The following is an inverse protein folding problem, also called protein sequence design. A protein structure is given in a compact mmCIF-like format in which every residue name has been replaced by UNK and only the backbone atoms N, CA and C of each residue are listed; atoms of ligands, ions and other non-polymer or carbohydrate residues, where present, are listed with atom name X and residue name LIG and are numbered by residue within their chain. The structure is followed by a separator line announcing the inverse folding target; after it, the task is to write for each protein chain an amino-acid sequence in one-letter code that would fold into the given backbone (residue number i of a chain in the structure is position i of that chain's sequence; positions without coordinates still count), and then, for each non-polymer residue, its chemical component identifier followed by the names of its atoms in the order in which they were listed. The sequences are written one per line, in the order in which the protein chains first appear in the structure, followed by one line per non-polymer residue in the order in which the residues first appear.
data_IF_737774715163
#
_entry.id   IF_737774715163
#
_cell.length_a   1.000
_cell.length_b   1.000
_cell.length_c   1.000
_cell.angle_alpha   90.00
_cell.angle_beta   90.00
_cell.angle_gamma   90.00
#
_symmetry.space_group_name_H-M   'P 1'
#
loop_
_entity.id
_entity.type
_entity.pdbx_description
1 polymer ?
#
# COMPACT_ATOMS: atom_id res chain seq x y z
N UNK A 1 -57.64 9.99 18.03
CA UNK A 1 -57.97 8.85 17.73
C UNK A 1 -57.08 7.99 17.48
N UNK A 2 -56.09 6.88 18.41
CA UNK A 2 -55.80 6.20 18.86
C UNK A 2 -55.85 4.99 18.35
N UNK A 3 -55.06 4.13 18.09
CA UNK A 3 -54.17 3.08 19.10
C UNK A 3 -54.44 1.38 18.33
N UNK A 4 -53.67 0.44 18.06
CA UNK A 4 -52.49 0.01 19.08
C UNK A 4 -52.13 -1.02 17.91
N UNK A 5 -50.92 -1.27 18.30
CA UNK A 5 -49.64 -2.08 19.34
C UNK A 5 -50.28 -3.91 18.91
N UNK A 6 -49.27 -4.23 18.43
CA UNK A 6 -48.75 -5.53 18.96
C UNK A 6 -47.43 -5.96 18.25
N UNK A 7 -46.38 -6.67 19.17
CA UNK A 7 -45.14 -7.75 18.67
C UNK A 7 -45.14 -8.43 19.97
N UNK A 8 -44.12 -9.54 19.78
CA UNK A 8 -43.28 -10.50 19.38
C UNK A 8 -44.03 -11.77 19.67
N UNK A 9 -43.02 -12.90 19.27
CA UNK A 9 -42.68 -14.38 19.74
C UNK A 9 -41.64 -14.86 19.00
N UNK A 10 -40.84 -15.79 19.85
CA UNK A 10 -39.75 -16.41 19.31
C UNK A 10 -40.43 -17.70 20.40
N UNK A 11 -40.19 -19.27 20.38
CA UNK A 11 -39.09 -19.63 20.99
C UNK A 11 -38.48 -20.89 19.96
N UNK A 12 -37.28 -21.50 20.53
CA UNK A 12 -36.98 -22.45 21.08
C UNK A 12 -36.13 -23.78 19.93
N UNK A 13 -35.18 -24.21 19.73
CA UNK A 13 -34.03 -25.35 20.56
C UNK A 13 -35.02 -26.60 19.46
N UNK A 14 -34.31 -27.25 19.10
CA UNK A 14 -33.83 -28.84 19.06
C UNK A 14 -32.45 -29.59 18.35
N UNK A 15 -32.20 -30.44 19.20
CA UNK A 15 -31.11 -31.84 18.89
C UNK A 15 -31.86 -32.79 18.80
N UNK A 16 -31.27 -33.74 17.74
CA UNK A 16 -30.81 -34.79 18.28
C UNK A 16 -29.83 -35.52 17.16
N UNK A 17 -28.58 -36.39 17.17
CA UNK A 17 -27.83 -37.73 17.96
C UNK A 17 -28.42 -38.59 16.92
N UNK A 18 -27.51 -39.54 16.69
CA UNK A 18 -27.14 -40.95 16.50
C UNK A 18 -26.93 -41.39 15.36
N UNK A 19 -25.86 -42.12 15.25
CA UNK A 19 -25.03 -43.40 15.00
C UNK A 19 -25.93 -44.24 14.01
N UNK A 20 -25.16 -44.60 12.68
CA UNK A 20 -25.26 -45.97 12.38
C UNK A 20 -23.54 -46.15 12.17
N UNK A 21 -22.97 -47.51 12.18
CA UNK A 21 -23.49 -48.93 12.49
C UNK A 21 -22.82 -49.85 11.05
N UNK A 22 -21.67 -50.19 11.68
CA UNK A 22 -21.12 -51.33 10.31
C UNK A 22 -19.83 -52.10 11.66
N UNK A 23 -20.21 -53.28 12.04
CA UNK A 23 -19.37 -54.12 12.06
C UNK A 23 -18.97 -54.81 11.38
N UNK A 24 -17.78 -55.90 11.42
CA UNK A 24 -16.86 -56.61 12.76
C UNK A 24 -16.11 -57.45 11.58
N UNK A 25 -15.12 -58.06 12.09
CA UNK A 25 -14.22 -58.81 12.67
C UNK A 25 -14.74 -60.49 12.48
N UNK A 26 -13.35 -60.95 11.71
CA UNK A 26 -12.65 -62.20 11.89
C UNK A 26 -11.08 -62.25 11.94
N UNK A 27 -10.63 -62.15 13.58
CA UNK A 27 -9.93 -63.73 14.28
C UNK A 27 -9.28 -64.56 13.51
N UNK A 28 -8.33 -65.13 13.68
CA UNK A 28 -7.49 -65.15 15.23
C UNK A 28 -5.97 -66.21 15.02
N UNK A 29 -5.08 -66.03 16.00
CA UNK A 29 -4.26 -67.10 16.41
C UNK A 29 -3.03 -67.14 16.64
N UNK A 30 -2.70 -66.68 17.53
CA UNK A 30 -1.74 -66.63 18.64
C UNK A 30 -0.31 -68.16 18.18
N UNK A 31 0.61 -67.88 18.93
CA UNK A 31 1.50 -68.59 19.41
C UNK A 31 2.53 -68.03 20.39
N UNK A 32 2.89 -67.85 21.67
CA UNK A 32 3.51 -67.96 22.50
C UNK A 32 4.89 -68.80 22.58
N UNK A 33 6.16 -67.96 23.03
CA UNK A 33 6.78 -68.73 23.48
C UNK A 33 7.97 -67.78 24.43
N UNK A 34 8.60 -67.98 25.56
CA UNK A 34 8.77 -67.27 26.73
C UNK A 34 10.11 -67.70 27.01
N UNK A 35 10.91 -66.62 28.03
CA UNK A 35 12.51 -66.45 28.87
C UNK A 35 13.25 -66.80 28.36
N UNK A 36 14.62 -66.26 28.54
CA UNK A 36 15.36 -66.10 30.20
C UNK A 36 16.28 -64.83 30.00
N UNK A 37 16.75 -64.69 31.29
CA UNK A 37 17.49 -63.40 31.68
C UNK A 37 18.88 -64.56 32.36
N UNK A 38 20.17 -63.91 32.31
CA UNK A 38 20.72 -63.80 33.36
C UNK A 38 21.79 -62.33 33.39
N UNK A 39 21.52 -61.72 34.67
CA UNK A 39 22.65 -61.59 35.79
C UNK A 39 23.79 -61.17 35.57
N UNK A 40 24.10 -59.92 36.20
CA UNK A 40 25.63 -59.50 35.83
C UNK A 40 26.79 -59.95 36.85
N UNK A 41 27.89 -59.42 36.75
CA UNK A 41 28.39 -58.77 37.63
C UNK A 41 29.49 -57.90 37.89
N UNK A 42 29.53 -57.03 38.79
CA UNK A 42 30.71 -55.81 39.21
C UNK A 42 31.71 -56.40 39.46
N UNK A 43 32.50 -56.46 38.83
CA UNK A 43 34.30 -56.28 39.44
C UNK A 43 34.83 -56.11 37.83
N UNK A 44 35.55 -54.96 37.85
CA UNK A 44 37.13 -54.87 37.16
C UNK A 44 37.35 -52.82 37.15
N UNK A 45 38.20 -52.44 37.88
CA UNK A 45 38.83 -51.28 38.09
C UNK A 45 39.63 -51.17 37.45
N UNK A 46 39.75 -50.78 36.44
CA UNK A 46 40.97 -49.66 35.61
C UNK A 46 42.43 -50.10 35.03
N UNK A 47 42.89 -49.57 33.91
CA UNK A 47 43.68 -48.46 33.91
C UNK A 47 44.37 -48.65 32.47
N UNK A 48 44.35 -47.27 31.63
CA UNK A 48 45.21 -46.77 31.17
C UNK A 48 45.65 -47.13 29.68
N UNK A 49 45.21 -46.47 28.13
CA UNK A 49 46.01 -46.09 27.36
C UNK A 49 45.68 -46.33 25.80
N UNK A 50 45.08 -44.80 25.39
CA UNK A 50 45.61 -44.65 23.91
C UNK A 50 44.91 -45.50 23.32
N UNK A 51 44.22 -44.69 22.57
CA UNK A 51 43.59 -44.77 21.25
C UNK A 51 42.13 -43.68 20.85
N UNK A 52 42.41 -42.74 21.05
CA UNK A 52 41.15 -41.46 20.42
C UNK A 52 41.46 -41.78 18.83
N UNK A 53 39.86 -42.50 18.62
CA UNK A 53 39.71 -42.24 17.46
C UNK A 53 38.03 -43.23 17.28
N UNK A 54 37.24 -42.48 16.90
CA UNK A 54 36.18 -43.09 16.69
C UNK A 54 34.85 -43.02 17.15
N UNK A 55 34.18 -41.80 17.61
CA UNK A 55 32.52 -41.73 17.78
C UNK A 55 31.46 -41.72 18.76
N UNK A 56 30.81 -40.77 19.05
CA UNK A 56 29.85 -40.66 20.07
C UNK A 56 29.96 -39.55 21.26
N UNK A 57 30.19 -38.46 20.80
CA UNK A 57 29.70 -37.41 22.00
C UNK A 57 30.56 -36.16 21.89
N UNK A 58 29.77 -34.44 21.46
CA UNK A 58 28.76 -34.24 21.52
C UNK A 58 28.04 -32.84 20.65
N UNK A 59 26.88 -33.71 20.57
CA UNK A 59 25.79 -32.35 20.13
C UNK A 59 25.33 -31.54 21.29
N UNK A 60 26.80 -30.92 21.81
CA UNK A 60 25.78 -29.81 22.21
C UNK A 60 26.96 -28.80 22.55
N UNK A 61 27.07 -27.65 21.19
CA UNK A 61 27.54 -26.39 20.91
C UNK A 61 27.40 -25.75 19.88
N UNK A 62 25.89 -25.95 18.95
CA UNK A 62 25.97 -24.58 18.29
C UNK A 62 25.23 -23.93 19.01
N UNK A 63 25.68 -22.60 19.49
CA UNK A 63 24.75 -21.73 19.78
C UNK A 63 24.10 -20.97 18.53
N UNK A 64 23.01 -20.77 18.36
CA UNK A 64 21.93 -20.55 17.65
C UNK A 64 21.94 -19.76 16.61
N UNK A 65 22.16 -20.06 15.94
CA UNK A 65 22.38 -18.96 14.33
C UNK A 65 20.98 -19.02 13.55
N UNK A 66 20.31 -19.48 14.61
CA UNK A 66 18.78 -19.21 13.92
C UNK A 66 18.02 -17.70 14.79
N UNK A 67 19.11 -16.78 15.20
CA UNK A 67 18.48 -15.38 15.74
C UNK A 67 19.29 -14.36 15.44
N UNK A 68 20.54 -14.61 14.84
CA UNK A 68 21.15 -13.51 14.00
C UNK A 68 20.06 -12.57 13.10
N UNK A 69 19.40 -12.11 13.81
CA UNK A 69 18.66 -10.79 13.38
C UNK A 69 20.01 -9.99 13.10
N UNK A 70 19.98 -9.61 11.70
CA UNK A 70 20.94 -8.60 11.18
C UNK A 70 20.26 -7.62 11.46
N UNK A 71 20.64 -6.66 12.33
CA UNK A 71 20.38 -5.33 12.35
C UNK A 71 19.61 -4.87 11.02
N UNK A 72 18.17 -4.27 11.24
CA UNK A 72 17.77 -3.70 10.30
C UNK A 72 18.64 -2.39 9.50
N UNK A 73 19.06 -2.51 7.94
CA UNK A 73 19.65 -1.30 7.75
C UNK A 73 19.14 0.08 8.26
N UNK A 74 20.29 0.74 8.25
CA UNK A 74 20.00 2.15 8.48
C UNK A 74 18.80 2.76 8.06
N UNK A 75 17.79 3.49 7.84
CA UNK A 75 16.79 4.31 7.43
C UNK A 75 17.50 5.12 6.50
N UNK A 76 17.19 5.27 4.82
CA UNK A 76 18.24 5.94 4.02
C UNK A 76 17.54 7.51 4.66
N UNK A 77 19.04 8.61 4.43
CA UNK A 77 19.05 9.84 4.69
C UNK A 77 17.50 10.45 3.92
N UNK A 78 16.57 11.51 4.05
CA UNK A 78 16.07 11.80 3.50
C UNK A 78 16.42 12.74 2.06
N UNK A 79 17.74 12.86 2.16
CA UNK A 79 18.14 13.42 0.96
C UNK A 79 18.51 12.21 -0.52
N UNK A 80 18.45 10.88 0.29
CA UNK A 80 18.87 10.27 -0.70
C UNK A 80 17.91 10.12 -1.57
N UNK A 81 18.14 9.68 -3.07
CA UNK A 81 17.65 9.45 -3.85
C UNK A 81 16.96 7.77 -3.94
N UNK A 82 15.59 8.13 -4.19
CA UNK A 82 14.70 6.87 -4.58
C UNK A 82 14.81 6.30 -6.06
N UNK A 83 14.42 7.20 -6.83
CA UNK A 83 13.77 6.85 -8.03
C UNK A 83 14.77 8.71 -8.87
N UNK A 84 14.79 8.43 -10.49
CA UNK A 84 14.67 9.62 -11.08
C UNK A 84 13.66 9.36 -12.51
N UNK A 85 12.76 10.27 -12.87
CA UNK A 85 11.83 10.11 -13.49
C UNK A 85 11.97 11.42 -14.53
N UNK A 86 12.44 11.06 -15.79
CA UNK A 86 12.93 12.10 -17.16
C UNK A 86 13.79 12.77 -16.62
N UNK A 87 14.47 11.89 -15.73
CA UNK A 87 15.82 12.82 -15.27
C UNK A 87 15.63 13.78 -13.88
N UNK A 88 14.47 13.71 -13.82
CA UNK A 88 14.05 14.59 -12.21
C UNK A 88 14.21 13.75 -10.86
N UNK A 89 15.13 14.15 -10.30
CA UNK A 89 15.61 13.41 -8.62
C UNK A 89 14.22 13.46 -7.97
N UNK A 90 14.11 12.15 -7.49
CA UNK A 90 12.90 11.80 -6.28
C UNK A 90 13.59 11.46 -5.20
N UNK A 91 13.73 12.36 -3.86
CA UNK A 91 14.07 11.87 -2.56
C UNK A 91 13.32 11.50 -1.70
N UNK A 92 13.79 10.19 -0.77
CA UNK A 92 13.06 9.91 0.09
C UNK A 92 12.47 10.69 0.47
N UNK A 93 12.49 12.08 1.20
CA UNK A 93 11.58 12.72 1.53
C UNK A 93 10.15 13.18 1.23
N UNK A 94 10.32 13.05 -0.39
CA UNK A 94 9.56 13.30 -1.08
C UNK A 94 8.58 12.30 -1.32
N UNK A 95 8.92 10.97 -1.51
CA UNK A 95 8.18 9.85 -1.11
C UNK A 95 7.71 9.38 0.06
N UNK A 96 8.44 9.73 0.80
CA UNK A 96 7.35 9.41 1.85
C UNK A 96 6.31 10.39 2.01
N UNK A 97 5.83 11.56 1.15
CA UNK A 97 4.33 12.21 1.51
C UNK A 97 3.50 11.19 1.32
N UNK A 98 4.19 10.55 -0.21
CA UNK A 98 3.36 9.42 -0.64
C UNK A 98 2.84 8.00 0.30
N UNK A 99 3.66 7.34 0.78
CA UNK A 99 3.77 6.38 1.59
C UNK A 99 2.72 6.86 2.93
N UNK A 100 2.68 7.99 3.20
CA UNK A 100 1.63 8.35 3.89
C UNK A 100 0.35 8.36 3.64
N UNK A 101 0.02 8.99 2.20
CA UNK A 101 -0.84 8.52 1.84
C UNK A 101 -1.77 7.47 1.69
N UNK A 102 -0.49 6.75 1.26
CA UNK A 102 -1.57 5.09 0.06
C UNK A 102 -1.15 3.79 1.23
N UNK A 103 -0.82 4.42 3.07
CA UNK A 103 -1.12 3.23 3.93
C UNK A 103 -2.51 2.95 4.12
N UNK A 104 -3.83 3.86 3.82
CA UNK A 104 -4.57 3.82 4.09
C UNK A 104 -4.95 2.69 3.16
N UNK A 105 -5.06 3.29 2.09
CA UNK A 105 -5.25 2.31 0.84
C UNK A 105 -4.77 0.95 0.88
N UNK A 106 -3.87 0.60 1.40
CA UNK A 106 -2.83 -0.48 1.66
C UNK A 106 -3.61 -1.48 2.88
N UNK A 107 -3.79 -0.87 3.66
CA UNK A 107 -4.56 -1.74 4.60
C UNK A 107 -5.90 -2.33 4.15
N UNK A 108 -6.93 -1.50 3.39
CA UNK A 108 -7.90 -1.74 3.05
C UNK A 108 -7.94 -2.74 2.10
N UNK A 109 -6.75 -2.78 1.25
CA UNK A 109 -6.30 -3.91 -0.19
C UNK A 109 -6.34 -4.99 0.61
N UNK A 110 -5.22 -5.26 1.28
CA UNK A 110 -4.86 -6.54 2.29
C UNK A 110 -5.79 -6.97 3.21
N UNK A 111 -6.70 -6.44 3.66
CA UNK A 111 -7.70 -6.50 4.38
C UNK A 111 -8.69 -7.19 3.83
N UNK A 112 -9.10 -6.60 2.61
CA UNK A 112 -10.48 -6.85 2.23
C UNK A 112 -9.94 -8.45 0.55
N UNK A 113 -9.20 -8.37 0.40
CA UNK A 113 -8.38 -9.63 -0.37
C UNK A 113 -7.81 -10.82 0.19
N UNK A 114 -7.32 -10.70 1.38
CA UNK A 114 -6.63 -11.84 2.55
C UNK A 114 -7.20 -11.76 3.63
N UNK A 115 -7.91 -10.76 4.50
CA UNK A 115 -8.48 -11.07 5.41
C UNK A 115 -7.46 -10.20 6.45
N UNK A 116 -6.04 -9.84 5.97
CA UNK A 116 -5.16 -9.45 6.86
C UNK A 116 -5.82 -8.59 7.79
N UNK A 117 -5.34 -9.01 9.11
CA UNK A 117 -5.63 -7.87 10.61
C UNK A 117 -4.00 -7.34 10.48
N UNK A 118 -4.48 -6.00 11.14
CA UNK A 118 -3.52 -5.20 11.82
C UNK A 118 -2.59 -5.57 13.26
N UNK A 119 -1.56 -5.45 13.23
CA UNK A 119 -0.19 -5.85 14.02
C UNK A 119 1.24 -5.98 13.49
N UNK A 120 1.91 -6.55 14.24
CA UNK A 120 3.34 -6.40 14.28
C UNK A 120 4.02 -7.11 12.76
N UNK A 121 3.13 -7.62 12.28
CA UNK A 121 3.49 -8.91 11.59
C UNK A 121 3.04 -8.42 9.83
N UNK A 122 1.84 -7.55 9.93
CA UNK A 122 0.97 -6.96 8.70
C UNK A 122 2.08 -6.46 7.64
N UNK A 123 3.08 -5.36 7.85
CA UNK A 123 3.48 -5.48 6.93
C UNK A 123 4.58 -6.24 6.31
N UNK A 124 5.19 -6.91 7.23
CA UNK A 124 6.16 -8.08 6.53
C UNK A 124 5.66 -9.61 6.10
N UNK A 125 4.28 -9.74 6.22
CA UNK A 125 3.89 -10.78 6.18
C UNK A 125 3.43 -10.99 4.71
N UNK A 126 3.98 -11.98 3.62
CA UNK A 126 3.79 -12.30 2.51
C UNK A 126 2.40 -12.96 2.51
N UNK A 127 1.92 -12.06 1.31
CA UNK A 127 0.35 -13.10 0.63
C UNK A 127 0.25 -12.98 -0.63
N UNK A 128 0.49 -14.55 -1.05
CA UNK A 128 0.83 -14.20 -2.52
C UNK A 128 1.67 -13.99 -2.88
N UNK A 129 2.54 -14.15 -2.13
CA UNK A 129 4.26 -14.01 -2.45
C UNK A 129 4.78 -12.47 -2.59
N UNK A 130 3.56 -11.51 -2.31
CA UNK A 130 4.22 -10.02 -1.69
C UNK A 130 3.71 -9.36 -0.18
N UNK A 131 4.66 -9.06 0.31
CA UNK A 131 4.14 -8.31 1.21
C UNK A 131 3.63 -6.66 1.37
N UNK A 132 2.77 -6.43 2.27
CA UNK A 132 1.63 -4.98 1.88
C UNK A 132 3.45 -3.84 2.37
N UNK A 133 4.01 -4.23 2.33
CA UNK A 133 5.33 -2.79 2.63
C UNK A 133 6.07 -2.80 1.34
N UNK A 134 6.12 -3.92 0.60
CA UNK A 134 6.69 -3.76 -0.82
C UNK A 134 5.35 -3.56 -1.72
N UNK A 135 3.84 -3.84 -1.47
CA UNK A 135 3.30 -3.76 -2.39
C UNK A 135 3.01 -1.57 -2.11
N UNK A 136 3.14 -1.08 -0.81
CA UNK A 136 3.05 0.31 -0.53
C UNK A 136 3.68 0.95 -0.96
N UNK A 137 5.14 0.24 -1.25
CA UNK A 137 6.29 1.06 -1.82
C UNK A 137 6.14 1.28 -3.76
N UNK A 138 5.71 0.40 -4.02
CA UNK A 138 5.36 -0.24 -5.55
C UNK A 138 4.39 1.08 -5.96
N UNK A 139 3.03 1.18 -4.75
CA UNK A 139 2.01 1.76 -5.32
C UNK A 139 2.75 3.43 -4.99
N UNK A 140 3.51 3.65 -4.19
CA UNK A 140 4.12 4.98 -3.69
C UNK A 140 5.19 5.44 -5.07
N UNK A 141 5.57 4.55 -5.37
CA UNK A 141 6.61 5.18 -6.46
C UNK A 141 5.45 5.25 -7.79
N UNK A 142 4.51 4.14 -8.27
CA UNK A 142 3.74 4.66 -9.11
C UNK A 142 3.13 5.90 -9.15
N UNK A 143 2.54 6.46 -8.01
CA UNK A 143 1.70 7.73 -7.82
C UNK A 143 3.09 8.97 -7.95
N UNK A 144 4.07 8.86 -7.63
CA UNK A 144 5.43 9.89 -7.42
C UNK A 144 5.86 9.86 -9.13
N UNK A 145 5.84 9.27 -9.73
CA UNK A 145 5.95 8.86 -11.42
C UNK A 145 5.30 9.90 -12.15
N UNK A 146 3.72 9.23 -11.50
CA UNK A 146 2.61 10.03 -12.19
C UNK A 146 2.84 11.23 -11.97
N UNK A 147 2.47 12.25 -10.20
CA UNK A 147 2.26 13.21 -9.88
C UNK A 147 4.12 13.74 -10.78
N UNK A 148 5.20 13.91 -10.86
CA UNK A 148 5.99 14.01 -11.26
C UNK A 148 5.81 14.57 -12.86
N UNK A 149 5.31 13.56 -13.70
CA UNK A 149 5.06 14.00 -15.27
C UNK A 149 3.51 14.66 -15.12
N UNK A 150 2.88 14.79 -13.97
CA UNK A 150 1.90 15.91 -13.78
C UNK A 150 2.54 16.95 -13.91
N UNK A 151 3.66 17.45 -12.65
CA UNK A 151 4.22 18.54 -12.68
C UNK A 151 4.76 19.03 -13.73
N UNK A 152 5.71 18.26 -14.10
CA UNK A 152 6.60 18.56 -15.53
C UNK A 152 5.19 18.90 -16.46
N UNK A 153 4.27 18.43 -17.05
CA UNK A 153 3.86 18.80 -18.10
C UNK A 153 2.85 20.64 -17.22
N UNK A 154 2.10 20.81 -15.81
CA UNK A 154 2.05 21.77 -15.45
C UNK A 154 3.00 23.02 -16.17
N UNK A 155 4.20 22.90 -15.30
CA UNK A 155 5.46 23.68 -16.16
C UNK A 155 5.53 24.12 -17.23
N UNK A 156 5.71 22.98 -17.96
CA UNK A 156 5.58 23.30 -19.65
C UNK A 156 4.43 23.89 -20.11
N UNK A 157 3.33 23.60 -19.64
CA UNK A 157 2.24 25.08 -19.71
C UNK A 157 2.14 26.21 -18.97
N UNK A 158 2.83 26.38 -18.38
CA UNK A 158 3.33 27.78 -17.74
C UNK A 158 2.56 28.18 -16.29
N UNK A 159 1.93 26.83 -15.77
CA UNK A 159 1.08 26.74 -14.35
C UNK A 159 1.95 26.92 -12.85
N UNK A 160 3.52 26.24 -13.57
CA UNK A 160 4.48 26.30 -12.22
C UNK A 160 5.60 26.51 -13.26
N UNK A 161 7.03 27.72 -11.96
CA UNK A 161 8.05 28.05 -13.00
C UNK A 161 9.30 26.57 -12.51
N UNK A 162 8.77 25.93 -11.78
CA UNK A 162 9.28 24.53 -11.81
C UNK A 162 8.78 23.24 -10.86
N UNK A 163 8.73 22.01 -11.53
CA UNK A 163 8.10 21.07 -11.34
C UNK A 163 8.99 19.92 -10.05
N UNK A 164 10.29 20.73 -9.73
CA UNK A 164 11.24 19.79 -8.95
C UNK A 164 10.12 19.82 -7.12
N UNK A 165 11.03 18.75 -6.49
CA UNK A 165 10.63 18.74 -5.20
C UNK A 165 11.00 19.69 -4.53
N UNK A 166 12.85 20.43 -4.67
CA UNK A 166 12.66 21.92 -3.94
C UNK A 166 11.98 22.59 -4.53
N UNK A 167 11.96 23.21 -5.67
CA UNK A 167 10.72 24.68 -5.94
C UNK A 167 9.73 24.18 -4.84
N UNK A 168 8.92 22.97 -5.03
CA UNK A 168 7.73 22.36 -3.89
C UNK A 168 8.28 22.82 -2.33
N UNK A 169 8.91 22.42 -1.76
CA UNK A 169 9.72 23.61 -0.78
C UNK A 169 9.87 24.52 -0.48
N UNK A 170 10.46 24.99 -1.31
CA UNK A 170 10.53 26.83 -1.16
C UNK A 170 9.62 27.33 -1.27
N UNK A 171 8.25 27.01 -1.74
CA UNK A 171 7.03 27.34 -2.16
C UNK A 171 5.88 26.97 -1.21
N UNK A 172 6.47 26.09 -0.43
CA UNK A 172 5.34 25.81 1.28
C UNK A 172 6.66 26.49 2.24
N UNK A 173 7.46 26.78 1.95
CA UNK A 173 8.25 27.85 3.36
C UNK A 173 7.64 29.05 3.06
N UNK A 174 7.57 29.40 1.72
CA UNK A 174 6.96 31.05 1.50
C UNK A 174 5.43 31.18 1.59
N UNK A 175 4.45 30.21 1.37
CA UNK A 175 3.01 29.95 1.97
C UNK A 175 3.14 30.66 3.54
N UNK A 176 3.77 29.73 3.97
CA UNK A 176 3.71 29.76 5.65
C UNK A 176 4.60 31.04 6.10
N UNK A 177 5.30 31.70 5.73
CA UNK A 177 5.87 32.90 5.67
C UNK A 177 5.00 34.05 5.78
N UNK A 178 4.31 33.97 4.30
CA UNK A 178 3.06 35.18 4.26
C UNK A 178 1.82 34.80 4.95
N UNK A 179 1.32 33.33 5.23
CA UNK A 179 0.67 33.39 6.64
C UNK A 179 1.00 34.11 7.84
N UNK A 180 1.90 34.06 7.84
CA UNK A 180 2.77 34.09 9.63
C UNK A 180 2.79 35.71 9.54
N UNK A 181 3.07 36.41 8.02
CA UNK A 181 2.78 37.92 7.75
C UNK A 181 1.30 38.36 7.98
N UNK A 182 0.24 37.45 7.45
CA UNK A 182 -0.77 37.98 7.31
C UNK A 182 -1.51 37.69 8.39
N UNK A 183 -1.26 37.13 9.30
CA UNK A 183 -1.59 36.66 11.29
C UNK A 183 -1.22 38.12 11.38
N UNK A 184 0.09 38.38 11.60
CA UNK A 184 0.59 39.21 12.40
C UNK A 184 -0.16 40.72 12.01
N UNK A 185 -0.78 41.08 10.72
CA UNK A 185 -1.36 41.96 10.12
C UNK A 185 -2.80 42.12 10.10
N UNK A 186 -3.23 40.85 11.38
CA UNK A 186 -4.55 41.02 11.51
C UNK A 186 -5.53 40.64 9.96
N UNK A 187 -4.62 40.32 9.18
CA UNK A 187 -6.03 39.69 8.04
C UNK A 187 -6.23 38.65 7.66
N UNK A 188 -7.78 38.19 7.19
CA UNK A 188 -8.62 37.49 7.56
C UNK A 188 -7.48 36.53 6.73
N UNK A 189 -7.23 34.87 7.27
CA UNK A 189 -6.67 34.02 6.22
C UNK A 189 -7.68 32.76 6.71
N UNK A 190 -7.37 31.85 5.25
CA UNK A 190 -8.43 30.83 5.48
C UNK A 190 -7.44 29.39 5.70
N UNK A 191 -7.86 28.49 6.94
CA UNK A 191 -7.26 27.50 6.61
C UNK A 191 -6.30 27.51 7.94
N UNK A 192 -5.58 26.83 8.31
CA UNK A 192 -4.45 26.87 9.34
C UNK A 192 -3.50 27.69 8.61
N UNK A 193 -3.33 28.85 10.19
CA UNK A 193 -2.11 29.54 10.34
C UNK A 193 -0.68 29.31 9.10
N UNK A 194 -0.60 27.96 10.11
CA UNK A 194 0.90 27.35 8.94
C UNK A 194 0.86 26.19 8.79
N UNK A 195 0.89 25.29 7.55
CA UNK A 195 0.49 24.73 6.95
C UNK A 195 1.74 23.17 7.35
N UNK A 196 1.50 22.30 7.59
CA UNK A 196 2.85 21.01 7.30
C UNK A 196 3.06 20.98 6.04
N UNK A 197 4.12 19.90 5.66
CA UNK A 197 4.67 19.67 4.43
C UNK A 197 3.23 18.95 3.77
N UNK A 198 2.69 17.73 4.40
CA UNK A 198 1.91 16.91 3.81
C UNK A 198 0.51 17.98 3.37
N UNK A 199 -0.16 18.42 4.41
CA UNK A 199 -1.19 19.54 4.13
C UNK A 199 -0.92 20.58 2.93
N UNK A 200 -0.14 20.69 2.86
CA UNK A 200 0.48 21.98 1.82
C UNK A 200 0.48 20.96 0.54
N UNK A 201 1.06 19.97 0.55
CA UNK A 201 1.35 19.01 -0.70
C UNK A 201 -0.04 18.49 -0.92
N UNK A 202 -1.00 17.92 -0.32
CA UNK A 202 -2.28 17.38 -0.39
C UNK A 202 -2.88 18.60 -1.37
N UNK A 203 -2.79 19.93 -0.84
CA UNK A 203 -3.20 20.93 -1.36
C UNK A 203 -2.73 21.72 -2.89
N UNK A 204 -1.63 21.64 -3.32
CA UNK A 204 -0.99 21.77 -3.86
C UNK A 204 -1.03 21.00 -5.24
N UNK A 205 -1.12 19.42 -5.07
CA UNK A 205 -1.82 17.87 -6.13
C UNK A 205 -3.47 18.76 -6.23
N UNK A 206 -4.20 18.83 -5.20
CA UNK A 206 -5.80 19.06 -5.55
C UNK A 206 -6.23 20.03 -6.50
N UNK A 207 -5.08 21.11 -6.37
CA UNK A 207 -5.67 22.18 -7.24
C UNK A 207 -4.73 22.12 -8.97
N UNK A 208 -3.42 21.50 -8.98
CA UNK A 208 -2.69 20.67 -9.72
C UNK A 208 -3.75 20.30 -11.10
N UNK A 209 -4.57 19.37 -10.53
CA UNK A 209 -4.91 18.46 -11.45
C UNK A 209 -6.58 19.53 -12.25
N UNK A 210 -6.94 20.43 -11.60
CA UNK A 210 -7.79 21.35 -11.82
C UNK A 210 -7.40 22.29 -13.07
N UNK A 211 -6.35 23.24 -12.48
CA UNK A 211 -5.68 24.23 -13.26
C UNK A 211 -5.01 23.54 -14.43
N UNK A 212 -4.64 22.39 -14.59
CA UNK A 212 -4.32 21.66 -15.60
C UNK A 212 -5.09 21.37 -16.82
N UNK A 213 -6.58 20.69 -16.27
CA UNK A 213 -7.88 20.20 -16.76
C UNK A 213 -7.99 21.97 -17.73
N UNK A 214 -7.95 22.93 -16.93
CA UNK A 214 -8.89 24.04 -17.58
C UNK A 214 -7.48 24.42 -18.70
N UNK A 215 -6.16 24.59 -18.16
CA UNK A 215 -5.57 24.70 -19.24
C UNK A 215 -5.28 24.11 -20.37
N UNK A 216 -5.33 22.98 -20.37
CA UNK A 216 -5.37 22.06 -21.44
C UNK A 216 -6.19 22.43 -22.56
N UNK A 217 -7.33 22.63 -21.83
CA UNK A 217 -9.26 22.88 -22.46
C UNK A 217 -8.93 24.11 -23.43
N UNK A 218 -8.42 25.43 -22.99
CA UNK A 218 -7.90 26.52 -23.02
C UNK A 218 -7.17 26.86 -24.35
N UNK A 219 -5.47 25.77 -23.94
CA UNK A 219 -4.98 25.89 -24.92
C UNK A 219 -5.28 24.75 -26.46
N UNK A 220 -6.59 24.20 -26.18
CA UNK A 220 -7.34 23.56 -27.67
C UNK A 220 -6.26 21.65 -27.15
N UNK A 221 -5.35 21.70 -26.62
CA UNK A 221 -4.70 20.43 -26.08
C UNK A 221 -5.63 19.26 -26.10
N UNK A 222 -6.87 19.46 -25.28
CA UNK A 222 -8.36 19.20 -25.13
C UNK A 222 -9.71 19.37 -25.94
N UNK A 223 -10.16 19.00 -26.82
CA UNK A 223 -11.15 19.71 -27.73
C UNK A 223 -12.15 19.40 -27.05
N UNK A 224 -13.29 19.83 -27.17
CA UNK A 224 -14.51 19.51 -26.90
C UNK A 224 -15.75 19.64 -27.89
N UNK A 225 -15.66 18.95 -29.19
CA UNK A 225 -16.60 19.35 -29.80
C UNK A 225 -17.63 18.64 -29.77
N UNK A 226 -19.11 18.79 -29.99
CA UNK A 226 -20.63 19.01 -29.56
C UNK A 226 -20.54 17.14 -30.14
N UNK A 227 -20.00 16.78 -31.09
CA UNK A 227 -20.21 15.34 -31.61
C UNK A 227 -19.30 14.22 -30.60
N UNK A 228 -18.33 14.89 -30.11
CA UNK A 228 -17.26 14.24 -29.12
C UNK A 228 -18.22 13.94 -28.00
N UNK A 229 -18.73 15.25 -27.69
CA UNK A 229 -19.27 15.16 -26.50
C UNK A 229 -21.02 14.45 -26.32
N UNK A 230 -21.51 14.32 -27.36
CA UNK A 230 -22.73 13.26 -27.73
C UNK A 230 -22.54 12.04 -27.79
N UNK A 231 -20.93 11.83 -28.68
CA UNK A 231 -20.62 10.20 -28.39
C UNK A 231 -20.47 9.91 -26.80
N UNK A 232 -19.81 10.36 -26.50
CA UNK A 232 -19.20 10.28 -24.74
C UNK A 232 -20.68 10.20 -24.11
N UNK A 233 -21.05 10.83 -24.08
CA UNK A 233 -22.64 10.64 -23.86
C UNK A 233 -23.77 9.40 -24.01
N UNK A 234 -23.29 8.52 -24.84
CA UNK A 234 -24.60 7.49 -25.48
C UNK A 234 -23.26 6.42 -25.46
N UNK A 235 -22.00 6.36 -25.31
CA UNK A 235 -21.38 5.41 -24.59
C UNK A 235 -21.14 5.35 -23.44
N UNK A 236 -21.38 6.71 -22.56
CA UNK A 236 -21.36 6.65 -21.10
C UNK A 236 -23.50 6.54 -20.50
N UNK A 237 -24.23 6.11 -21.03
CA UNK A 237 -25.67 6.44 -21.49
C UNK A 237 -26.00 6.08 -19.53
N UNK A 238 -25.03 5.03 -19.01
CA UNK A 238 -25.73 4.49 -17.40
C UNK A 238 -25.31 5.84 -16.35
N UNK A 239 -24.61 6.53 -16.71
CA UNK A 239 -24.22 7.63 -15.82
C UNK A 239 -24.94 8.85 -15.28
N UNK A 240 -25.87 8.97 -17.08
CA UNK A 240 -26.32 10.22 -17.02
C UNK A 240 -28.07 9.67 -17.20
N UNK A 241 -28.32 8.84 -16.07
CA UNK A 241 -29.65 8.27 -16.47
C UNK A 241 -30.54 9.19 -16.91
N UNK A 242 -31.62 9.11 -17.38
CA UNK A 242 -32.93 9.89 -17.23
C UNK A 242 -32.62 11.44 -17.76
N UNK A 243 -31.49 12.13 -17.92
CA UNK A 243 -31.52 13.08 -18.93
C UNK A 243 -30.99 13.16 -20.10
N UNK A 244 -31.67 14.20 -21.07
CA UNK A 244 -31.38 14.29 -22.24
C UNK A 244 -29.58 14.80 -22.35
N UNK A 245 -29.24 14.88 -23.62
CA UNK A 245 -27.92 15.42 -23.71
C UNK A 245 -27.83 16.67 -23.09
N UNK A 246 -29.17 17.48 -23.78
CA UNK A 246 -29.47 19.02 -23.70
C UNK A 246 -29.29 19.48 -22.23
N UNK A 247 -29.76 18.37 -21.44
CA UNK A 247 -29.74 18.85 -19.66
C UNK A 247 -28.25 18.65 -18.98
N UNK A 248 -27.96 17.35 -19.79
CA UNK A 248 -26.55 17.11 -19.14
C UNK A 248 -25.30 16.99 -19.64
N UNK A 249 -25.49 18.47 -20.81
CA UNK A 249 -24.31 18.19 -21.48
C UNK A 249 -23.32 19.42 -20.78
N UNK A 250 -22.58 19.83 -19.99
CA UNK A 250 -21.93 20.36 -18.93
C UNK A 250 -21.65 19.43 -18.00
N UNK A 251 -21.89 18.31 -17.79
CA UNK A 251 -21.29 17.12 -17.00
C UNK A 251 -21.10 16.55 -17.41
N UNK A 252 -21.59 16.19 -18.77
CA UNK A 252 -20.59 15.37 -19.79
C UNK A 252 -19.33 16.18 -20.42
N UNK A 253 -19.68 16.98 -20.38
CA UNK A 253 -18.08 18.53 -20.93
C UNK A 253 -16.94 17.88 -19.86
N UNK A 254 -17.14 18.06 -18.36
CA UNK A 254 -16.57 17.91 -17.61
C UNK A 254 -15.89 16.68 -17.33
N UNK A 255 -17.00 15.53 -17.16
CA UNK A 255 -16.41 13.43 -17.15
C UNK A 255 -15.65 13.70 -18.66
N UNK A 256 -16.09 14.03 -19.40
CA UNK A 256 -15.15 13.84 -21.41
C UNK A 256 -13.68 14.38 -20.90
N UNK A 257 -13.52 15.45 -20.13
CA UNK A 257 -12.46 16.36 -20.11
C UNK A 257 -11.63 15.76 -19.12
N UNK A 258 -11.94 15.34 -18.24
CA UNK A 258 -11.48 14.68 -17.10
C UNK A 258 -10.47 13.55 -17.66
N UNK A 259 -11.75 12.46 -18.93
CA UNK A 259 -11.03 11.18 -19.02
C UNK A 259 -9.99 11.37 -19.62
N UNK A 260 -10.23 12.59 -20.86
CA UNK A 260 -9.01 13.04 -21.72
C UNK A 260 -8.10 13.20 -21.01
N UNK A 261 -8.24 13.77 -19.86
CA UNK A 261 -6.80 14.26 -18.98
C UNK A 261 -6.17 13.13 -18.38
N UNK A 262 -6.77 11.91 -17.78
CA UNK A 262 -6.35 11.08 -17.34
C UNK A 262 -5.93 10.09 -18.78
N UNK A 263 -6.00 10.25 -19.59
CA UNK A 263 -5.60 9.62 -20.90
C UNK A 263 -4.23 10.56 -21.07
N UNK A 264 -4.13 11.71 -21.24
CA UNK A 264 -3.10 12.24 -21.73
C UNK A 264 -1.90 11.72 -20.47
N UNK A 265 -2.20 12.42 -19.19
CA UNK A 265 -1.42 11.88 -18.11
C UNK A 265 -0.96 10.26 -17.69
N UNK A 266 -1.57 9.47 -18.24
CA UNK A 266 -1.42 7.99 -18.57
C UNK A 266 -0.70 7.66 -19.48
N UNK A 267 -0.74 8.26 -20.97
CA UNK A 267 0.22 7.89 -21.61
C UNK A 267 1.54 8.91 -21.06
N UNK A 268 1.90 9.73 -20.70
CA UNK A 268 2.83 10.11 -21.12
C UNK A 268 3.26 9.71 -19.65
N UNK A 269 3.00 9.44 -18.63
CA UNK A 269 2.74 8.36 -17.17
C UNK A 269 4.02 6.87 -18.11
N UNK A 270 3.28 6.56 -18.33
CA UNK A 270 3.75 5.30 -19.44
C UNK A 270 4.92 4.88 -20.40
N UNK A 271 5.02 6.56 -20.89
CA UNK A 271 5.95 6.80 -22.04
C UNK A 271 7.57 7.16 -20.47
N UNK A 272 7.36 7.82 -19.53
CA UNK A 272 8.41 8.52 -18.50
C UNK A 272 9.10 7.37 -18.64
N UNK A 273 10.47 7.59 -18.70
CA UNK A 273 11.51 7.05 -18.45
C UNK A 273 12.15 6.91 -16.56
N UNK A 274 11.85 5.75 -16.00
CA UNK A 274 11.82 5.44 -14.74
C UNK A 274 13.15 4.79 -14.16
N UNK A 275 14.24 5.50 -13.43
CA UNK A 275 15.51 4.76 -12.95
C UNK A 275 15.42 4.46 -11.57
N UNK A 276 15.31 3.02 -10.73
CA UNK A 276 14.97 3.09 -9.32
C UNK A 276 16.17 2.51 -8.85
N UNK A 277 16.65 3.39 -7.46
CA UNK A 277 17.80 3.51 -6.55
C UNK A 277 17.24 1.92 -5.71
N UNK A 278 17.47 0.53 -6.05
CA UNK A 278 16.92 -0.41 -5.39
C UNK A 278 17.55 -0.54 -3.94
N UNK A 279 18.72 -0.30 -3.49
CA UNK A 279 18.82 -0.28 -2.02
C UNK A 279 17.97 0.93 -1.45
N UNK A 280 17.79 2.03 -2.18
CA UNK A 280 17.36 3.06 -1.26
C UNK A 280 15.85 2.62 -1.10
N UNK A 281 15.07 2.40 -2.40
CA UNK A 281 14.00 1.95 -2.09
C UNK A 281 13.30 1.06 -1.45
N UNK A 282 14.04 -0.11 -2.00
CA UNK A 282 13.45 -1.38 -0.81
C UNK A 282 13.98 -1.08 0.65
N UNK A 283 14.58 -0.53 1.30
CA UNK A 283 14.96 -0.01 2.45
C UNK A 283 14.18 1.52 3.29
N UNK A 284 12.99 1.75 1.76
CA UNK A 284 12.29 3.00 2.68
C UNK A 284 11.38 2.51 3.78
N UNK A 285 11.58 3.41 4.58
CA UNK A 285 10.87 2.75 6.19
C UNK A 285 9.04 2.97 5.66
N UNK A 286 8.40 1.99 6.13
CA UNK A 286 6.94 2.02 5.91
C UNK A 286 6.19 1.55 7.24
N UNK A 287 6.42 1.81 8.20
CA UNK A 287 6.09 1.34 9.47
C UNK A 287 5.75 3.07 10.72
#
# INVERSE_FOLDING_TARGET
MSTSTHRPRTPAQDRPSGNRGGRGRTAASARTSAAARPTVPLWLIAVAAVLAAGAVTAAVLLPDLRNSRTPAPPAPPVTALVATVDGQEIPVREVALYLAQERAATFTHFRQKFGAVDGPHFWTTPHDGQTPAAYLRERALADVTRITVEMTLAHRQGLVADSGYDAFLHNWQTENARRRKAVAAHQVIYGPVQYTESNYFTYVLSNLAADLRDRLTDTRAITTPDSALRSYFTAHRGDFRHQSFAAAREEVRQAYVLDRYQAVIGRLTASAHVSVHHAVFDALPVS
#
